data_IF_828567158132
#
_entry.id   IF_828567158132
#
_cell.length_a   1.000
_cell.length_b   1.000
_cell.length_c   1.000
_cell.angle_alpha   90.00
_cell.angle_beta   90.00
_cell.angle_gamma   90.00
#
_symmetry.space_group_name_H-M   'P 1'
#
loop_
_entity.id
_entity.type
_entity.pdbx_description
1 polymer ?
#
# COMPACT_ATOMS: atom_id res chain seq x y z
N UNK A 1 -5.11 22.02 17.40
CA UNK A 1 -4.70 22.41 16.58
C UNK A 1 -4.56 22.10 15.61
N UNK A 2 -5.58 20.94 15.17
CA UNK A 2 -5.83 19.88 14.52
C UNK A 2 -7.39 19.79 13.92
N UNK A 3 -7.77 20.92 14.03
CA UNK A 3 -9.33 21.24 13.11
C UNK A 3 -9.13 21.51 11.59
N UNK A 4 -7.62 22.32 11.30
CA UNK A 4 -7.71 22.56 10.05
C UNK A 4 -7.79 21.66 8.73
N UNK A 5 -7.28 20.43 9.53
CA UNK A 5 -6.66 19.44 7.93
C UNK A 5 -7.44 18.75 7.67
N UNK A 6 -8.85 18.79 8.21
CA UNK A 6 -9.80 17.75 7.63
C UNK A 6 -11.17 18.54 7.83
N UNK A 7 -11.29 19.53 7.30
CA UNK A 7 -13.02 19.74 6.00
C UNK A 7 -12.82 18.76 5.14
N UNK A 8 -13.36 17.90 5.43
CA UNK A 8 -14.11 16.66 4.94
C UNK A 8 -14.56 17.94 3.56
N UNK A 9 -14.63 17.90 2.36
CA UNK A 9 -15.33 18.93 1.55
C UNK A 9 -16.51 18.61 1.43
N UNK A 10 -17.42 18.08 2.22
CA UNK A 10 -18.98 17.90 2.19
C UNK A 10 -19.53 18.13 3.55
N UNK A 11 -20.57 18.55 3.38
CA UNK A 11 -21.38 18.22 4.98
C UNK A 11 -21.10 16.97 5.02
N UNK A 12 -21.02 16.88 6.56
CA UNK A 12 -21.16 15.35 7.36
C UNK A 12 -22.47 15.63 7.36
N UNK A 13 -23.06 14.28 6.92
CA UNK A 13 -24.67 14.36 6.97
C UNK A 13 -25.13 14.36 8.37
N UNK A 14 -26.19 15.25 8.81
CA UNK A 14 -26.69 14.96 9.76
C UNK A 14 -27.19 13.52 10.19
N UNK A 15 -27.41 13.39 11.97
CA UNK A 15 -27.63 12.17 11.83
C UNK A 15 -29.23 11.41 12.09
N UNK A 16 -29.67 10.55 11.66
CA UNK A 16 -30.60 9.96 11.19
C UNK A 16 -31.72 10.03 12.54
N UNK A 17 -32.67 11.06 11.98
CA UNK A 17 -33.81 11.09 12.77
C UNK A 17 -34.88 10.24 14.07
N UNK A 18 -34.61 9.16 12.71
CA UNK A 18 -35.27 7.90 13.17
C UNK A 18 -34.33 6.99 14.06
N UNK A 19 -33.56 6.87 13.81
CA UNK A 19 -32.22 6.27 14.68
C UNK A 19 -32.23 7.17 15.90
N UNK A 20 -32.01 8.78 15.86
CA UNK A 20 -32.25 9.38 17.20
C UNK A 20 -33.16 8.66 18.21
N UNK A 21 -34.24 8.98 17.85
CA UNK A 21 -35.57 8.81 18.51
C UNK A 21 -35.80 7.22 18.58
N UNK A 22 -35.28 6.26 18.15
CA UNK A 22 -34.85 5.06 18.67
C UNK A 22 -34.32 4.64 19.84
N UNK A 23 -32.98 5.50 20.22
CA UNK A 23 -32.21 5.67 20.95
C UNK A 23 -32.18 6.05 21.94
N UNK A 24 -33.39 7.27 22.04
CA UNK A 24 -33.66 8.03 23.13
C UNK A 24 -35.17 7.42 23.51
N UNK A 25 -35.84 6.80 22.93
CA UNK A 25 -37.12 5.65 23.73
C UNK A 25 -36.14 4.62 24.38
N UNK A 26 -35.07 3.89 23.92
CA UNK A 26 -34.76 2.85 24.66
C UNK A 26 -33.72 3.49 26.00
N UNK A 27 -33.69 4.85 26.20
CA UNK A 27 -32.84 5.04 27.08
C UNK A 27 -33.27 4.53 28.62
N UNK A 28 -32.08 4.30 29.47
CA UNK A 28 -32.62 3.75 30.69
C UNK A 28 -31.59 4.40 31.78
N UNK A 29 -31.88 5.48 32.75
CA UNK A 29 -31.21 6.12 33.79
C UNK A 29 -30.38 5.38 34.15
N UNK A 30 -30.70 4.17 35.02
CA UNK A 30 -30.06 3.19 35.33
C UNK A 30 -28.35 2.64 34.54
N UNK A 31 -28.87 2.56 33.32
CA UNK A 31 -27.76 1.91 31.97
C UNK A 31 -26.28 3.68 31.49
N UNK A 32 -26.74 4.82 32.14
CA UNK A 32 -26.17 6.12 31.73
C UNK A 32 -24.50 5.56 31.55
N UNK A 33 -23.66 4.61 32.35
CA UNK A 33 -22.26 4.32 32.30
C UNK A 33 -22.17 3.71 31.28
N UNK A 34 -23.20 2.67 30.55
CA UNK A 34 -22.76 1.81 29.04
C UNK A 34 -23.35 2.27 28.56
N UNK A 35 -24.06 3.68 28.45
CA UNK A 35 -24.51 4.65 27.20
C UNK A 35 -23.67 3.93 25.55
N UNK A 36 -24.30 3.76 25.04
CA UNK A 36 -23.46 3.34 23.77
C UNK A 36 -21.93 2.64 23.79
N UNK A 37 -22.42 1.80 24.51
CA UNK A 37 -20.63 1.22 24.26
C UNK A 37 -20.62 0.31 23.66
N UNK A 38 -21.86 -0.10 22.47
CA UNK A 38 -21.51 -1.45 21.92
C UNK A 38 -21.32 -0.32 20.71
N UNK A 39 -21.88 0.56 20.45
CA UNK A 39 -21.55 1.69 19.30
C UNK A 39 -20.20 1.93 19.28
N UNK A 40 -19.22 2.11 20.39
CA UNK A 40 -17.87 2.66 20.57
C UNK A 40 -17.03 1.41 20.57
N UNK A 41 -17.16 0.01 20.65
CA UNK A 41 -16.61 -0.88 20.93
C UNK A 41 -16.63 -1.14 19.05
N UNK A 42 -17.76 -1.40 18.52
CA UNK A 42 -18.04 -1.63 17.24
C UNK A 42 -17.14 -0.56 16.70
N UNK A 43 -16.65 0.86 16.58
CA UNK A 43 -16.21 1.83 15.86
C UNK A 43 -14.43 1.58 16.51
N UNK A 44 -13.77 1.01 17.43
CA UNK A 44 -12.96 0.88 17.94
C UNK A 44 -12.10 -0.10 17.06
N UNK A 45 -13.24 -1.21 16.91
CA UNK A 45 -13.26 -2.45 16.31
C UNK A 45 -12.53 -2.24 14.92
N UNK A 46 -13.58 -1.55 14.08
CA UNK A 46 -13.45 -1.14 12.97
C UNK A 46 -12.30 -0.79 12.05
N UNK A 47 -11.83 0.53 13.46
CA UNK A 47 -10.52 1.02 13.11
C UNK A 47 -9.00 0.38 13.60
N UNK A 48 -9.26 -0.98 14.37
CA UNK A 48 -8.20 -1.95 14.20
C UNK A 48 -8.11 -2.65 13.38
N UNK A 49 -8.93 -3.11 12.76
CA UNK A 49 -9.51 -3.89 11.53
C UNK A 49 -8.65 -3.18 10.27
N UNK A 50 -8.88 -1.78 10.06
CA UNK A 50 -8.37 -0.96 9.52
C UNK A 50 -6.82 -0.59 9.20
N UNK A 51 -6.27 -0.40 10.67
CA UNK A 51 -5.18 -0.88 11.22
C UNK A 51 -4.08 -1.95 10.79
N UNK A 52 -5.06 -3.10 10.42
CA UNK A 52 -4.06 -4.10 10.63
C UNK A 52 -4.52 -4.82 8.81
N UNK A 53 -5.54 -4.41 8.38
CA UNK A 53 -5.10 -4.63 6.90
C UNK A 53 -3.84 -3.07 6.13
N UNK A 54 -3.87 -2.40 6.79
CA UNK A 54 -2.75 -1.33 6.39
C UNK A 54 -1.43 -2.10 6.81
N UNK A 55 -1.01 -2.87 7.96
CA UNK A 55 -0.15 -3.38 8.08
C UNK A 55 0.30 -4.51 6.88
N UNK A 56 -0.86 -5.01 6.64
CA UNK A 56 -0.55 -6.28 6.13
C UNK A 56 0.21 -6.04 4.50
N UNK A 57 1.47 -5.17 4.13
CA UNK A 57 1.90 -5.01 2.73
C UNK A 57 3.47 -5.31 3.16
N UNK A 58 3.92 -6.20 2.50
CA UNK A 58 5.69 -6.45 2.52
C UNK A 58 5.78 -5.91 1.51
N UNK A 59 6.32 -4.31 1.25
CA UNK A 59 7.68 -4.29 0.01
C UNK A 59 9.24 -4.36 0.73
N UNK A 60 9.04 -4.60 1.48
CA UNK A 60 11.07 -5.14 1.89
C UNK A 60 11.11 -6.02 0.97
N UNK A 61 10.19 -7.11 0.47
CA UNK A 61 10.67 -7.65 -0.04
C UNK A 61 10.55 -7.89 -1.71
N UNK A 62 10.04 -6.54 -2.00
CA UNK A 62 10.20 -6.34 -3.08
C UNK A 62 11.46 -5.60 -3.65
N UNK A 63 11.86 -4.55 -2.80
CA UNK A 63 12.85 -4.06 -3.02
C UNK A 63 14.06 -5.05 -2.91
N UNK A 64 14.26 -5.85 -2.49
CA UNK A 64 15.17 -7.28 -2.20
C UNK A 64 15.50 -8.01 -3.61
N UNK A 65 14.19 -8.23 -4.35
CA UNK A 65 14.25 -8.32 -5.34
C UNK A 65 14.65 -8.01 -6.67
N UNK A 66 14.05 -6.57 -6.30
CA UNK A 66 14.53 -5.63 -7.39
C UNK A 66 15.87 -5.51 -7.73
N UNK A 67 16.32 -5.09 -5.87
CA UNK A 67 17.93 -5.02 -6.06
C UNK A 67 18.70 -6.22 -6.73
N UNK A 68 18.08 -7.32 -6.64
CA UNK A 68 18.58 -8.67 -7.06
C UNK A 68 18.69 -8.95 -8.08
N UNK A 69 17.70 -8.15 -8.80
CA UNK A 69 17.38 -8.01 -10.37
C UNK A 69 18.12 -7.66 -11.08
N UNK A 70 18.39 -5.95 -10.19
CA UNK A 70 19.41 -5.13 -10.82
C UNK A 70 20.77 -5.47 -10.94
N UNK A 71 21.51 -6.24 -9.67
CA UNK A 71 22.85 -7.15 -9.76
C UNK A 71 23.05 -8.09 -10.45
N UNK A 72 21.77 -8.97 -10.70
CA UNK A 72 22.27 -10.42 -12.26
C UNK A 72 22.20 -9.31 -13.44
N UNK A 73 21.55 -8.29 -13.97
CA UNK A 73 21.77 -7.14 -14.88
C UNK A 73 22.88 -6.75 -14.84
N UNK A 74 23.52 -6.15 -14.01
CA UNK A 74 25.01 -5.73 -14.04
C UNK A 74 26.45 -6.84 -14.25
N UNK A 75 25.99 -7.73 -13.98
CA UNK A 75 26.83 -9.39 -14.27
C UNK A 75 26.53 -9.88 -15.79
N UNK A 76 25.80 -9.25 -16.40
CA UNK A 76 25.25 -9.70 -17.88
C UNK A 76 25.94 -8.08 -19.10
N UNK A 77 27.46 -7.88 -19.15
CA UNK A 77 27.69 -6.85 -19.84
C UNK A 77 27.48 -7.39 -21.40
N UNK A 78 27.33 -6.75 -22.44
CA UNK A 78 27.20 -7.05 -24.03
C UNK A 78 28.46 -6.72 -24.10
N UNK A 79 29.68 -5.81 -23.75
CA UNK A 79 30.80 -5.49 -24.36
C UNK A 79 31.79 -7.07 -24.42
N UNK A 80 30.86 -7.89 -23.38
CA UNK A 80 32.24 -9.22 -23.75
C UNK A 80 31.83 -9.95 -25.01
N UNK A 81 31.17 -9.60 -25.80
CA UNK A 81 30.65 -9.81 -27.11
C UNK A 81 31.40 -9.36 -28.40
N UNK A 82 32.23 -7.62 -27.64
CA UNK A 82 32.69 -7.24 -28.74
C UNK A 82 34.05 -8.02 -29.21
N UNK A 83 35.03 -7.58 -30.05
CA UNK A 83 35.85 -8.09 -30.93
C UNK A 83 37.28 -7.81 -29.55
N UNK A 84 37.98 -8.65 -29.22
CA UNK A 84 39.19 -8.27 -28.15
C UNK A 84 40.02 -7.55 -29.56
N UNK A 85 40.62 -7.15 -28.56
CA UNK A 85 41.95 -6.24 -29.92
C UNK A 85 43.09 -6.96 -29.17
N UNK A 86 44.32 -7.19 -29.68
CA UNK A 86 45.51 -7.46 -29.69
C UNK A 86 45.14 -9.30 -29.30
N UNK A 87 46.59 -9.68 -29.08
CA UNK A 87 46.94 -10.98 -28.39
C UNK A 87 45.95 -12.22 -28.21
N UNK A 88 45.04 -11.27 -27.21
CA UNK A 88 44.04 -11.47 -26.52
C UNK A 88 43.04 -12.44 -27.21
N UNK A 89 42.30 -11.58 -28.23
CA UNK A 89 41.52 -11.93 -29.56
C UNK A 89 42.03 -13.60 -30.49
N UNK A 90 43.04 -14.07 -30.51
CA UNK A 90 43.62 -15.08 -30.98
C UNK A 90 43.12 -16.73 -30.16
N UNK A 91 43.23 -16.45 -28.79
CA UNK A 91 42.96 -17.70 -27.82
C UNK A 91 41.63 -17.64 -27.40
N UNK A 92 40.63 -16.75 -27.57
CA UNK A 92 38.91 -17.12 -27.14
C UNK A 92 38.24 -16.48 -28.83
N UNK A 93 37.95 -17.32 -29.83
CA UNK A 93 37.37 -17.49 -30.66
C UNK A 93 35.93 -16.74 -30.33
N UNK A 94 34.99 -15.76 -31.62
CA UNK A 94 34.24 -14.92 -31.03
C UNK A 94 32.94 -16.33 -31.07
N UNK A 95 32.55 -17.17 -31.39
CA UNK A 95 31.99 -17.98 -31.33
C UNK A 95 31.88 -18.52 -29.81
N UNK A 96 32.93 -18.85 -29.15
CA UNK A 96 32.80 -19.60 -27.63
C UNK A 96 32.47 -18.66 -26.65
N UNK A 97 32.70 -16.87 -27.22
CA UNK A 97 32.17 -16.24 -26.50
C UNK A 97 30.19 -15.61 -26.39
N UNK A 98 30.05 -15.85 -27.46
CA UNK A 98 29.00 -16.02 -27.78
C UNK A 98 28.05 -17.03 -27.29
N UNK A 99 28.59 -18.13 -26.91
CA UNK A 99 28.03 -19.36 -26.41
C UNK A 99 27.80 -19.40 -24.98
N UNK A 100 29.59 -18.72 -24.32
CA UNK A 100 29.30 -18.52 -23.15
C UNK A 100 28.22 -16.96 -22.70
N UNK A 101 28.26 -16.47 -23.28
CA UNK A 101 27.21 -15.37 -23.12
C UNK A 101 25.88 -15.55 -22.96
N UNK A 102 25.10 -16.33 -24.35
CA UNK A 102 23.66 -17.38 -24.63
C UNK A 102 23.70 -18.03 -23.04
N UNK A 103 25.08 -18.55 -22.61
CA UNK A 103 24.63 -19.42 -21.69
C UNK A 103 24.23 -18.78 -20.05
N UNK A 104 24.92 -17.91 -19.90
CA UNK A 104 25.17 -16.33 -18.56
C UNK A 104 23.56 -15.81 -18.48
N UNK A 105 23.40 -15.58 -20.06
CA UNK A 105 21.98 -15.04 -20.20
C UNK A 105 20.61 -15.80 -20.30
N UNK A 106 20.56 -17.01 -20.60
CA UNK A 106 19.76 -18.12 -19.99
C UNK A 106 19.43 -18.43 -18.84
N UNK A 107 20.59 -18.60 -17.86
CA UNK A 107 20.16 -18.78 -16.89
C UNK A 107 19.83 -17.30 -15.84
N UNK A 108 20.21 -16.24 -16.21
CA UNK A 108 19.50 -14.99 -15.76
C UNK A 108 18.38 -14.53 -16.06
N UNK A 109 17.72 -14.72 -17.78
CA UNK A 109 16.19 -14.79 -17.90
C UNK A 109 15.24 -15.63 -17.33
N UNK A 110 15.87 -17.00 -17.04
CA UNK A 110 15.20 -17.47 -16.01
C UNK A 110 14.31 -17.17 -14.46
N UNK A 111 16.08 -16.42 -14.60
CA UNK A 111 15.62 -16.19 -12.30
C UNK A 111 15.10 -15.08 -12.62
N UNK A 112 15.09 -14.01 -13.27
CA UNK A 112 14.69 -12.40 -13.56
C UNK A 112 13.06 -13.05 -14.33
N UNK A 113 12.43 -14.23 -14.46
CA UNK A 113 11.06 -14.10 -15.00
C UNK A 113 10.80 -14.90 -13.91
N UNK A 114 11.03 -15.61 -13.16
CA UNK A 114 10.98 -15.82 -11.58
C UNK A 114 10.21 -14.31 -10.43
N UNK A 115 11.27 -13.65 -10.39
CA UNK A 115 11.08 -12.09 -10.28
C UNK A 115 10.11 -11.29 -10.85
N UNK A 116 9.91 -11.05 -12.17
CA UNK A 116 8.78 -10.54 -12.56
C UNK A 116 7.00 -11.26 -12.40
N UNK A 117 7.29 -13.10 -11.92
CA UNK A 117 6.16 -13.39 -11.82
C UNK A 117 5.77 -12.83 -10.14
N UNK A 118 6.98 -13.07 -9.39
CA UNK A 118 7.01 -12.63 -7.99
C UNK A 118 6.41 -10.86 -7.74
N UNK A 119 7.03 -10.10 -8.63
CA UNK A 119 6.37 -8.91 -8.81
C UNK A 119 4.82 -9.11 -9.05
N UNK A 120 4.47 -9.45 -10.19
CA UNK A 120 3.02 -9.57 -10.43
C UNK A 120 1.97 -10.11 -9.35
N UNK A 121 2.47 -10.50 -8.49
CA UNK A 121 1.98 -11.51 -7.46
C UNK A 121 1.62 -10.32 -6.46
N UNK A 122 2.79 -9.71 -6.04
CA UNK A 122 2.34 -8.68 -5.57
C UNK A 122 1.82 -7.39 -5.77
N UNK A 123 1.49 -7.24 -6.76
CA UNK A 123 0.62 -6.42 -7.29
C UNK A 123 -0.73 -6.79 -6.91
N UNK A 124 -0.96 -7.70 -7.54
CA UNK A 124 -2.72 -8.37 -7.08
C UNK A 124 -3.24 -8.72 -5.82
N UNK A 125 -1.82 -9.11 -4.60
CA UNK A 125 -1.91 -8.72 -3.49
C UNK A 125 -2.40 -7.30 -2.96
N UNK A 126 -1.88 -5.90 -3.54
CA UNK A 126 -1.99 -4.74 -3.08
C UNK A 126 -3.28 -4.34 -3.73
N UNK A 127 -3.67 -5.10 -5.07
CA UNK A 127 -4.87 -4.93 -5.34
C UNK A 127 -6.17 -5.69 -4.44
N UNK A 128 -6.09 -6.00 -3.49
CA UNK A 128 -6.67 -7.34 -2.30
C UNK A 128 -6.99 -6.65 -1.10
N UNK A 129 -5.37 -6.07 -0.92
CA UNK A 129 -5.74 -5.01 0.54
C UNK A 129 -6.61 -3.91 -0.13
N UNK A 130 -6.33 -3.38 -0.78
CA UNK A 130 -7.37 -1.89 -1.45
C UNK A 130 -8.69 -2.74 -1.45
N UNK A 131 -9.26 -3.24 -1.64
CA UNK A 131 -10.46 -3.73 -1.27
C UNK A 131 -10.96 -4.23 -0.05
N UNK A 132 -9.88 -4.36 0.63
CA UNK A 132 -10.28 -4.82 2.31
C UNK A 132 -10.07 -3.45 2.68
N UNK A 133 -9.33 -2.46 2.56
CA UNK A 133 -9.13 -1.16 2.91
C UNK A 133 -10.59 -0.33 2.09
N UNK A 134 -11.18 -0.49 1.25
CA UNK A 134 -12.20 0.11 0.73
C UNK A 134 -13.59 -0.34 1.48
N UNK A 135 -13.78 -1.91 1.96
CA UNK A 135 -14.73 -1.93 3.16
C UNK A 135 -14.65 -1.05 4.17
N UNK A 136 -13.20 -1.34 5.07
CA UNK A 136 -13.10 -0.64 6.21
C UNK A 136 -13.88 0.68 6.18
N UNK A 137 -13.36 1.29 5.16
CA UNK A 137 -13.72 2.96 5.34
C UNK A 137 -15.32 2.83 4.93
N UNK A 138 -15.92 2.15 4.42
CA UNK A 138 -17.53 1.74 4.72
C UNK A 138 -17.39 1.62 5.99
N UNK A 139 -17.19 0.50 6.95
CA UNK A 139 -17.94 0.14 8.00
C UNK A 139 -17.65 1.37 8.81
N UNK A 140 -16.40 1.75 8.54
CA UNK A 140 -16.15 3.48 9.67
C UNK A 140 -17.00 4.20 9.55
N UNK A 141 -17.36 4.61 8.03
CA UNK A 141 -18.50 5.72 8.09
C UNK A 141 -20.01 5.23 8.78
N UNK A 142 -20.19 3.79 8.49
CA UNK A 142 -21.46 3.52 9.16
C UNK A 142 -21.26 3.43 11.05
N UNK A 143 -19.95 3.08 11.26
CA UNK A 143 -20.03 3.14 12.58
C UNK A 143 -20.35 4.95 13.35
N UNK A 144 -19.90 5.95 12.03
CA UNK A 144 -19.64 7.06 12.44
C UNK A 144 -20.89 7.69 12.42
N UNK A 145 -21.89 7.89 11.33
CA UNK A 145 -22.99 7.69 11.61
C UNK A 145 -23.80 7.47 12.73
N UNK A 146 -23.65 6.15 13.32
CA UNK A 146 -24.43 5.71 14.56
C UNK A 146 -23.49 6.30 15.63
N UNK A 147 -22.48 6.36 16.01
CA UNK A 147 -22.04 7.44 17.65
C UNK A 147 -22.54 8.88 16.93
N UNK A 148 -22.88 9.49 16.06
CA UNK A 148 -23.22 10.56 15.69
C UNK A 148 -24.65 10.62 16.25
N UNK A 149 -25.72 9.41 15.74
CA UNK A 149 -27.11 9.47 16.33
C UNK A 149 -27.17 9.53 17.98
N UNK A 150 -26.38 8.59 18.65
CA UNK A 150 -25.84 8.74 19.86
C UNK A 150 -25.87 9.81 20.38
N UNK A 151 -24.45 10.39 19.65
CA UNK A 151 -24.20 11.69 20.60
C UNK A 151 -25.33 12.77 20.36
N UNK A 152 -26.03 12.98 19.55
CA UNK A 152 -27.65 13.80 19.63
C UNK A 152 -28.14 13.61 20.41
N UNK A 153 -28.60 12.01 20.64
CA UNK A 153 -29.69 11.93 21.85
C UNK A 153 -28.97 11.95 23.39
N UNK A 154 -27.73 11.87 23.30
CA UNK A 154 -27.26 12.29 24.87
C UNK A 154 -26.92 13.73 24.99
N UNK A 155 -26.68 14.55 23.54
CA UNK A 155 -27.42 16.01 23.57
C UNK A 155 -28.82 16.49 24.09
N UNK A 156 -29.11 16.41 23.38
CA UNK A 156 -30.61 16.48 23.78
C UNK A 156 -31.16 16.20 25.13
N UNK A 157 -30.66 15.11 25.73
CA UNK A 157 -30.99 14.48 26.81
C UNK A 157 -30.46 15.54 28.21
N UNK A 158 -29.17 15.83 27.96
CA UNK A 158 -28.36 16.94 28.69
C UNK A 158 -28.99 18.10 28.81
N UNK A 159 -29.24 18.75 27.32
CA UNK A 159 -30.28 19.97 27.49
C UNK A 159 -31.81 20.04 27.61
N UNK A 160 -32.25 18.97 27.58
CA UNK A 160 -33.44 18.80 28.69
C UNK A 160 -33.45 18.36 30.56
N UNK A 161 -32.01 18.68 31.24
CA UNK A 161 -32.10 18.67 32.67
C UNK A 161 -31.35 19.78 32.78
N UNK A 162 -32.71 20.08 33.87
CA UNK A 162 -32.04 21.18 34.52
C UNK A 162 -31.34 21.50 35.07
N UNK A 163 -30.40 22.56 35.73
CA UNK A 163 -29.09 22.43 36.43
C UNK A 163 -28.98 21.83 37.59
N UNK A 164 -28.53 20.50 38.35
CA UNK A 164 -28.46 19.98 39.37
C UNK A 164 -28.30 21.17 40.33
N UNK A 165 -28.80 20.79 41.55
CA UNK A 165 -28.78 21.09 42.84
C UNK A 165 -27.55 20.52 43.41
N UNK A 166 -26.83 20.47 42.34
CA UNK A 166 -25.20 19.51 43.42
C UNK A 166 -24.20 19.51 42.51
N UNK A 167 -22.40 19.88 42.80
CA UNK A 167 -21.67 20.49 42.16
C UNK A 167 -20.84 19.42 40.92
N UNK A 168 -21.66 18.06 41.20
CA UNK A 168 -20.76 17.04 40.37
C UNK A 168 -21.95 17.20 38.80
N UNK A 169 -21.10 16.78 38.02
CA UNK A 169 -21.52 17.02 36.38
C UNK A 169 -22.19 15.46 36.19
N UNK A 170 -23.45 15.38 35.26
CA UNK A 170 -23.82 14.11 35.22
C UNK A 170 -23.16 13.04 34.51
N UNK A 171 -23.28 11.82 34.88
CA UNK A 171 -22.06 10.65 34.31
C UNK A 171 -22.21 11.14 32.71
N UNK A 172 -23.38 11.18 32.13
CA UNK A 172 -23.35 11.37 30.71
C UNK A 172 -22.97 12.47 30.11
N UNK A 173 -22.50 13.31 30.71
CA UNK A 173 -21.27 14.35 30.12
C UNK A 173 -19.78 13.55 29.89
N UNK A 174 -19.48 13.00 30.87
CA UNK A 174 -18.08 12.18 30.59
C UNK A 174 -18.38 11.05 29.73
N UNK A 175 -19.67 10.66 29.58
CA UNK A 175 -19.54 9.53 28.46
C UNK A 175 -20.00 9.72 27.34
N UNK A 176 -20.47 11.01 27.10
CA UNK A 176 -20.31 11.82 25.91
C UNK A 176 -19.21 12.66 25.12
N UNK A 177 -18.40 12.62 26.54
CA UNK A 177 -16.91 13.56 25.90
C UNK A 177 -16.04 11.78 25.23
N UNK A 178 -16.53 10.34 26.00
CA UNK A 178 -15.44 9.55 25.31
C UNK A 178 -16.29 9.09 23.77
N UNK A 179 -17.22 9.52 23.71
CA UNK A 179 -18.04 9.32 22.34
C UNK A 179 -17.87 10.41 21.34
N UNK A 180 -17.38 11.45 21.64
CA UNK A 180 -16.95 12.50 20.90
C UNK A 180 -15.32 11.77 20.41
N UNK A 181 -14.82 11.39 21.58
CA UNK A 181 -13.03 10.96 21.36
C UNK A 181 -13.21 9.73 20.00
N UNK A 182 -13.81 8.86 20.55
CA UNK A 182 -14.31 8.05 19.81
C UNK A 182 -14.66 8.36 18.03
N UNK A 183 -15.51 9.54 17.88
CA UNK A 183 -16.22 9.91 16.89
C UNK A 183 -14.86 10.50 16.42
N UNK A 184 -13.64 11.32 16.88
CA UNK A 184 -13.26 12.03 16.36
C UNK A 184 -11.71 11.02 15.88
N UNK A 185 -11.61 10.02 16.61
CA UNK A 185 -10.69 8.84 16.24
C UNK A 185 -11.22 8.24 14.89
N UNK A 186 -12.42 7.88 14.62
CA UNK A 186 -12.96 7.36 13.36
C UNK A 186 -12.73 8.39 12.24
N UNK A 187 -13.31 9.83 12.40
CA UNK A 187 -13.51 10.66 11.45
C UNK A 187 -11.93 10.49 10.79
N UNK A 188 -11.03 10.75 11.80
CA UNK A 188 -9.32 11.30 11.14
C UNK A 188 -8.68 9.48 10.93
N UNK A 189 -9.36 8.71 10.92
CA UNK A 189 -8.77 7.54 10.32
C UNK A 189 -9.02 7.51 8.94
N UNK A 190 -10.31 7.54 8.17
CA UNK A 190 -10.81 7.82 7.13
C UNK A 190 -9.63 8.11 6.13
N UNK A 191 -8.93 9.47 5.95
CA UNK A 191 -7.67 9.63 5.25
C UNK A 191 -6.49 9.12 5.25
N UNK A 192 -6.09 8.32 6.47
CA UNK A 192 -5.41 7.35 6.57
C UNK A 192 -5.40 6.17 5.95
N UNK A 193 -6.66 5.48 6.02
CA UNK A 193 -7.11 4.38 5.04
C UNK A 193 -6.99 4.61 3.47
N UNK A 194 -7.07 6.34 2.85
CA UNK A 194 -7.00 6.21 1.87
C UNK A 194 -5.17 6.99 1.42
N UNK A 195 -4.86 7.30 2.41
CA UNK A 195 -3.25 7.23 2.34
C UNK A 195 -2.52 5.81 2.16
N UNK A 196 -2.98 4.76 2.82
CA UNK A 196 -2.53 3.69 2.68
C UNK A 196 -2.68 3.28 1.31
N UNK A 197 -4.00 3.44 0.82
CA UNK A 197 -4.89 2.53 -0.49
C UNK A 197 -3.89 3.07 -1.45
N UNK A 198 -3.15 4.80 -1.72
CA UNK A 198 -2.78 5.56 -2.22
C UNK A 198 -1.09 4.83 -2.67
N UNK A 199 -0.87 4.56 -1.33
CA UNK A 199 0.38 4.08 -1.14
C UNK A 199 0.91 2.36 -1.86
N UNK A 200 -0.09 1.93 -1.95
CA UNK A 200 -0.04 0.50 -2.23
C UNK A 200 -0.49 0.68 -3.89
N UNK A 201 -1.45 1.75 -4.48
CA UNK A 201 -1.41 2.12 -5.34
C UNK A 201 -0.23 2.17 -6.79
N UNK A 202 0.70 3.08 -6.07
CA UNK A 202 1.80 3.86 -6.52
C UNK A 202 2.89 2.56 -6.81
N UNK A 203 2.79 1.66 -5.50
CA UNK A 203 4.17 0.22 -5.45
C UNK A 203 3.40 -0.28 -6.18
N UNK A 204 2.07 -0.78 -6.23
CA UNK A 204 1.69 -1.77 -7.40
C UNK A 204 2.19 -1.34 -8.97
N UNK A 205 1.74 -0.19 -9.43
CA UNK A 205 1.94 0.76 -10.33
C UNK A 205 3.64 0.48 -11.14
N UNK A 206 4.28 0.85 -10.20
CA UNK A 206 5.96 0.55 -10.06
C UNK A 206 6.43 -0.39 -10.18
N UNK A 207 6.01 -1.22 -9.71
CA UNK A 207 6.10 -3.27 -9.77
C UNK A 207 5.52 -3.80 -10.90
N UNK A 208 4.44 -3.15 -11.31
CA UNK A 208 3.96 -3.91 -12.86
C UNK A 208 4.85 -3.29 -13.41
N UNK A 209 5.46 -2.18 -13.82
CA UNK A 209 6.11 -1.65 -14.61
C UNK A 209 7.53 -2.03 -14.87
N UNK A 210 8.37 -2.11 -13.68
CA UNK A 210 9.13 -3.53 -13.82
C UNK A 210 9.14 -4.84 -14.25
N UNK A 211 8.36 -5.10 -13.54
CA UNK A 211 7.73 -6.67 -13.96
C UNK A 211 7.86 -6.84 -15.53
N UNK A 212 6.96 -6.23 -16.43
CA UNK A 212 6.88 -5.69 -17.81
C UNK A 212 8.69 -5.09 -18.45
N UNK A 213 8.83 -4.61 -17.67
CA UNK A 213 10.23 -4.14 -18.26
C UNK A 213 11.23 -5.43 -18.02
N UNK A 214 11.17 -6.14 -17.50
CA UNK A 214 12.18 -7.68 -17.38
C UNK A 214 11.78 -8.38 -18.33
N UNK A 215 10.79 -8.47 -18.24
CA UNK A 215 9.44 -9.10 -19.74
C UNK A 215 10.26 -8.82 -21.27
N UNK A 216 10.38 -7.36 -21.51
CA UNK A 216 10.74 -6.56 -22.53
C UNK A 216 12.16 -7.03 -22.78
N UNK A 217 12.84 -6.90 -21.79
CA UNK A 217 14.38 -7.07 -22.24
C UNK A 217 14.39 -8.47 -22.03
N UNK A 218 14.00 -9.42 -21.84
CA UNK A 218 14.38 -11.10 -21.93
C UNK A 218 13.91 -11.62 -23.36
N UNK A 219 12.94 -10.36 -24.06
CA UNK A 219 12.21 -11.03 -25.50
C UNK A 219 13.25 -10.17 -26.51
N UNK A 220 13.54 -8.82 -26.36
CA UNK A 220 14.40 -8.44 -27.18
C UNK A 220 16.27 -8.89 -27.55
N UNK A 221 16.20 -9.11 -25.51
CA UNK A 221 17.55 -10.06 -26.13
C UNK A 221 17.41 -11.16 -26.45
N UNK A 222 16.68 -12.32 -25.81
CA UNK A 222 16.91 -13.95 -26.94
C UNK A 222 16.45 -12.92 -28.47
N UNK A 223 15.69 -12.20 -28.73
CA UNK A 223 16.09 -12.18 -30.25
C UNK A 223 17.61 -11.92 -30.92
N UNK A 224 17.61 -10.50 -30.09
CA UNK A 224 19.47 -10.34 -30.45
C UNK A 224 20.94 -11.28 -30.38
N UNK A 225 20.13 -12.36 -29.58
CA UNK A 225 21.40 -13.26 -29.32
C UNK A 225 20.75 -14.66 -30.09
N UNK A 226 20.13 -14.74 -30.78
CA UNK A 226 19.19 -15.34 -32.52
C UNK A 226 18.64 -16.96 -31.02
N UNK A 227 18.18 -16.50 -30.25
CA UNK A 227 17.52 -17.63 -29.18
C UNK A 227 15.96 -17.61 -29.82
N UNK A 228 15.35 -16.95 -30.62
CA UNK A 228 14.07 -16.74 -30.85
C UNK A 228 13.75 -17.88 -31.58
N UNK A 229 14.12 -18.93 -32.87
CA UNK A 229 14.64 -19.29 -33.92
C UNK A 229 14.38 -20.91 -33.65
N UNK A 230 13.71 -21.62 -34.44
CA UNK A 230 14.55 -23.69 -34.79
C UNK A 230 15.85 -23.78 -34.92
N UNK A 231 16.50 -22.42 -35.80
CA UNK A 231 18.12 -22.95 -35.92
C UNK A 231 18.91 -21.72 -35.52
N UNK A 232 19.59 -21.50 -35.03
CA UNK A 232 20.32 -20.32 -34.24
C UNK A 232 21.62 -19.93 -35.46
N UNK A 233 20.70 -18.72 -36.26
CA UNK A 233 21.74 -18.38 -37.12
C UNK A 233 22.90 -17.92 -36.97
N UNK A 234 23.89 -17.45 -37.66
CA UNK A 234 25.43 -16.84 -37.85
C UNK A 234 24.51 -15.14 -37.19
N UNK A 235 24.59 -14.85 -36.17
CA UNK A 235 24.20 -13.65 -35.26
C UNK A 235 25.03 -12.72 -35.24
N UNK A 236 25.20 -11.58 -35.39
CA UNK A 236 25.98 -10.49 -34.72
C UNK A 236 25.05 -9.45 -33.68
N UNK A 237 25.21 -9.82 -32.37
CA UNK A 237 24.46 -9.16 -31.56
C UNK A 237 24.92 -7.80 -31.45
N UNK A 238 24.01 -7.12 -31.70
CA UNK A 238 24.36 -5.07 -31.58
C UNK A 238 24.08 -5.22 -30.02
N UNK A 239 25.49 -5.07 -29.44
CA UNK A 239 26.07 -4.17 -28.05
C UNK A 239 25.86 -3.27 -27.72
N UNK A 240 25.68 -2.16 -28.48
CA UNK A 240 25.26 -1.03 -28.40
C UNK A 240 23.67 -0.92 -27.97
N UNK A 241 22.54 -1.88 -28.86
CA UNK A 241 20.83 -1.70 -28.19
C UNK A 241 21.01 -2.62 -27.03
N UNK A 242 22.21 -3.71 -26.67
CA UNK A 242 22.03 -4.80 -25.52
C UNK A 242 21.81 -3.48 -24.20
N UNK A 243 23.01 -2.80 -24.60
CA UNK A 243 23.68 -2.25 -23.62
C UNK A 243 22.45 -1.07 -23.07
N UNK A 244 21.91 -0.69 -24.27
CA UNK A 244 20.97 0.54 -23.61
C UNK A 244 19.72 0.23 -23.47
N UNK A 245 19.14 -1.39 -23.66
CA UNK A 245 18.15 -1.69 -23.05
C UNK A 245 18.33 -2.59 -21.58
N UNK A 246 19.36 -3.26 -21.44
CA UNK A 246 19.63 -2.79 -20.08
C UNK A 246 20.23 -1.91 -19.56
N UNK A 247 20.56 -0.61 -19.53
CA UNK A 247 20.76 0.76 -18.75
C UNK A 247 19.34 1.15 -18.31
N UNK A 248 18.39 1.02 -19.47
CA UNK A 248 16.90 1.77 -19.26
C UNK A 248 15.99 0.79 -18.11
N UNK A 249 16.27 -0.43 -18.47
CA UNK A 249 15.79 -1.15 -17.34
C UNK A 249 16.54 -1.31 -15.92
N UNK A 250 17.78 -1.01 -15.55
CA UNK A 250 18.63 -0.45 -14.39
C UNK A 250 18.07 0.28 -14.01
N UNK A 251 17.92 1.65 -14.79
CA UNK A 251 17.40 3.19 -14.40
C UNK A 251 16.21 3.09 -14.05
N UNK A 252 14.82 2.15 -14.36
CA UNK A 252 14.13 1.78 -14.46
C UNK A 252 13.91 1.35 -12.69
N UNK A 253 14.65 0.16 -12.64
CA UNK A 253 14.58 -0.65 -11.55
C UNK A 253 15.11 0.17 -9.98
N UNK A 254 16.23 1.41 -10.31
CA UNK A 254 16.45 2.28 -9.57
C UNK A 254 15.63 3.29 -8.88
N UNK A 255 14.73 3.59 -10.12
CA UNK A 255 13.93 4.47 -9.62
C UNK A 255 12.69 3.99 -8.75
N UNK A 256 12.48 2.21 -9.24
CA UNK A 256 11.49 1.84 -8.73
C UNK A 256 11.45 1.02 -6.90
N UNK A 257 12.90 0.80 -6.93
CA UNK A 257 13.79 1.05 -5.30
C UNK A 257 13.74 2.34 -4.36
N UNK A 258 13.85 3.31 -5.10
CA UNK A 258 13.16 4.60 -4.92
C UNK A 258 11.91 5.12 -4.37
N UNK A 259 10.94 4.69 -5.16
CA UNK A 259 9.08 5.30 -5.12
C UNK A 259 8.74 3.90 -3.92
N UNK A 260 9.24 2.41 -4.09
CA UNK A 260 9.00 1.62 -2.93
C UNK A 260 9.26 2.03 -1.43
N UNK A 261 10.74 2.67 -1.35
CA UNK A 261 11.11 3.20 -0.10
C UNK A 261 10.44 4.50 0.42
N UNK A 262 9.93 5.21 -0.34
CA UNK A 262 8.65 6.70 -0.04
C UNK A 262 7.43 6.18 -0.05
N UNK A 263 7.10 4.95 -0.49
CA UNK A 263 5.95 4.07 -0.19
C UNK A 263 5.97 3.67 1.39
N UNK A 264 6.90 2.77 1.49
CA UNK A 264 7.16 2.15 2.78
C UNK A 264 7.25 3.29 3.99
N UNK A 265 7.86 3.89 3.93
CA UNK A 265 7.92 5.39 4.65
C UNK A 265 6.32 5.82 5.00
N UNK A 266 5.73 6.29 3.91
CA UNK A 266 4.29 6.43 4.34
C UNK A 266 3.57 5.58 4.82
N UNK A 267 3.34 4.40 4.93
CA UNK A 267 2.67 3.56 5.24
C UNK A 267 3.25 3.17 6.74
N UNK A 268 3.91 3.65 7.29
CA UNK A 268 5.09 3.20 8.84
C UNK A 268 4.56 4.59 9.17
N UNK A 269 4.50 5.59 8.71
CA UNK A 269 3.96 6.68 8.93
C UNK A 269 1.56 6.75 9.27
N UNK A 270 1.01 6.20 8.37
CA UNK A 270 -0.41 5.84 8.72
C UNK A 270 0.02 5.06 9.56
N UNK A 271 0.85 3.78 9.86
CA UNK A 271 0.51 2.57 10.75
C UNK A 271 0.32 3.37 12.27
N UNK A 272 1.65 4.41 12.23
CA UNK A 272 1.75 4.94 13.90
C UNK A 272 0.77 6.12 14.18
N UNK A 273 0.65 6.86 12.81
CA UNK A 273 -1.19 7.47 13.34
C UNK A 273 -2.37 6.88 13.82
N UNK A 274 -2.44 5.55 13.22
CA UNK A 274 -3.41 4.69 13.21
C UNK A 274 -3.58 4.01 14.65
N UNK A 275 -1.94 3.72 15.21
CA UNK A 275 -2.02 3.45 16.30
C UNK A 275 -2.16 4.30 17.59
N UNK A 276 -1.33 5.77 17.21
CA UNK A 276 -2.03 6.99 17.78
C UNK A 276 -3.53 7.38 18.47
N UNK A 277 -4.28 7.11 17.28
CA UNK A 277 -5.71 7.14 17.14
C UNK A 277 -6.45 6.13 18.59
N UNK A 278 -5.32 4.77 18.47
CA UNK A 278 -6.27 3.68 18.81
C UNK A 278 -6.11 3.58 20.42
N UNK A 279 -4.52 4.51 20.65
CA UNK A 279 -3.91 4.25 22.27
C UNK A 279 -4.83 5.29 22.77
N UNK A 280 -5.16 6.60 21.96
CA UNK A 280 -6.35 7.78 22.92
C UNK A 280 -7.57 7.30 23.27
N UNK A 281 -8.42 6.46 22.98
CA UNK A 281 -9.99 5.92 23.03
C UNK A 281 -9.81 4.92 24.31
#
# INVERSE_FOLDING_TARGET
MADGAYRWQGNWPAPDAARVAEIDAAWEESGVEVFAESARAAAVERIGRALAAARAGDLTGASAALSHARSVLEGLDPAALEPLRGLAGLFKGRGTRLKLFRQAWTRAAAGLSETATDLSGRVEGAGQRSGVLDKAWVEIREALADLDAHLAAASARLAGQAPGEGDAPHPLVARKAALEACRAAALHSLPLIRSAQNADARSAETLKACAEGLAIWRDDWKEALGLSGKRPKSVRPDGERMSRVRNDLKAGIDRAIAELTVSQNRRAEVEARMEALLRAL
#
